data_IF_335472000255
#
_entry.id   IF_335472000255
#
_cell.length_a   1.000
_cell.length_b   1.000
_cell.length_c   1.000
_cell.angle_alpha   90.00
_cell.angle_beta   90.00
_cell.angle_gamma   90.00
#
_symmetry.space_group_name_H-M   'P 1'
#
loop_
_entity.id
_entity.type
_entity.pdbx_description
1 polymer ?
#
# COMPACT_ATOMS: atom_id res chain seq x y z
N UNK A 1 14.24 -26.90 -14.71
CA UNK A 1 13.14 -25.62 -13.78
C UNK A 1 11.81 -25.82 -14.64
N UNK A 2 12.09 -25.67 -15.56
CA UNK A 2 10.23 -25.74 -16.05
C UNK A 2 9.19 -26.98 -15.82
N UNK A 3 9.92 -27.88 -15.76
CA UNK A 3 9.52 -29.19 -15.50
C UNK A 3 9.11 -29.58 -13.58
N UNK A 4 10.06 -28.80 -12.97
CA UNK A 4 9.77 -28.86 -11.46
C UNK A 4 8.79 -28.14 -11.03
N UNK A 5 8.83 -27.28 -12.20
CA UNK A 5 7.35 -26.08 -11.60
C UNK A 5 6.06 -26.84 -12.23
N UNK A 6 6.18 -27.52 -13.19
CA UNK A 6 4.71 -28.09 -13.73
C UNK A 6 4.14 -29.51 -12.72
N UNK A 7 5.48 -30.16 -12.14
CA UNK A 7 5.48 -31.44 -11.30
C UNK A 7 4.54 -30.44 -10.06
N UNK A 8 5.27 -29.56 -9.69
CA UNK A 8 4.50 -28.92 -8.08
C UNK A 8 2.89 -28.40 -8.88
N UNK A 9 2.69 -27.40 -9.82
CA UNK A 9 1.01 -26.96 -9.99
C UNK A 9 0.06 -27.98 -10.22
N UNK A 10 0.78 -28.75 -11.03
CA UNK A 10 -0.36 -30.33 -11.14
C UNK A 10 -0.61 -31.02 -9.57
N UNK A 11 0.42 -31.09 -8.88
CA UNK A 11 0.07 -31.51 -7.59
C UNK A 11 -0.79 -30.80 -6.59
N UNK A 12 -0.54 -29.04 -6.31
CA UNK A 12 -1.66 -28.33 -5.90
C UNK A 12 -2.95 -28.03 -7.06
N UNK A 13 -2.83 -28.11 -7.81
CA UNK A 13 -4.22 -28.30 -8.70
C UNK A 13 -4.78 -29.23 -8.33
N UNK A 14 -4.17 -30.82 -8.28
CA UNK A 14 -5.09 -31.94 -8.10
C UNK A 14 -5.83 -32.45 -6.71
N UNK A 15 -5.00 -31.61 -5.58
CA UNK A 15 -5.62 -31.32 -4.40
C UNK A 15 -6.72 -30.59 -4.25
N UNK A 16 -6.30 -29.06 -4.80
CA UNK A 16 -7.34 -27.95 -4.91
C UNK A 16 -8.71 -28.50 -5.41
N UNK A 17 -8.61 -29.11 -6.64
CA UNK A 17 -10.03 -29.53 -7.44
C UNK A 17 -10.27 -30.96 -6.59
N UNK A 18 -9.38 -31.88 -5.78
CA UNK A 18 -10.43 -33.02 -5.29
C UNK A 18 -11.03 -32.36 -4.35
N UNK A 19 -10.29 -31.64 -3.38
CA UNK A 19 -10.92 -30.73 -2.30
C UNK A 19 -12.26 -30.12 -2.37
N UNK A 20 -12.22 -29.53 -3.67
CA UNK A 20 -13.59 -28.57 -3.83
C UNK A 20 -14.60 -30.06 -4.42
N UNK A 21 -14.37 -30.41 -5.00
CA UNK A 21 -15.29 -31.60 -5.28
C UNK A 21 -15.98 -32.50 -4.13
N UNK A 22 -15.06 -32.69 -3.22
CA UNK A 22 -14.79 -33.50 -2.24
C UNK A 22 -15.93 -33.07 -0.61
N UNK A 23 -15.82 -31.25 -0.44
CA UNK A 23 -16.09 -30.94 0.61
C UNK A 23 -17.63 -30.70 0.74
N UNK A 24 -18.15 -30.49 2.05
CA UNK A 24 -19.66 -30.28 1.94
C UNK A 24 -20.06 -28.93 1.73
N UNK A 25 -19.48 -27.72 1.42
CA UNK A 25 -19.64 -26.46 0.89
C UNK A 25 -18.73 -25.74 0.62
N UNK A 26 -18.05 -25.50 -0.70
CA UNK A 26 -17.34 -25.05 -1.45
C UNK A 26 -16.94 -23.36 -1.40
N UNK A 27 -16.53 -22.86 -1.21
CA UNK A 27 -16.45 -21.02 -0.64
C UNK A 27 -15.44 -20.24 -1.93
N UNK A 28 -15.76 -19.21 -2.26
CA UNK A 28 -14.89 -18.37 -2.23
C UNK A 28 -15.45 -16.94 -2.12
N UNK A 29 -14.47 -16.11 -2.13
CA UNK A 29 -14.30 -14.47 -1.93
C UNK A 29 -14.99 -13.45 -3.13
N UNK A 30 -14.90 -14.15 -4.20
CA UNK A 30 -15.72 -12.79 -5.15
C UNK A 30 -16.32 -14.28 -6.72
N UNK A 31 -16.83 -12.99 -7.07
CA UNK A 31 -17.37 -13.86 -8.45
C UNK A 31 -16.77 -13.69 -9.60
N UNK A 32 -15.19 -13.11 -9.23
CA UNK A 32 -14.20 -13.03 -10.93
C UNK A 32 -13.74 -15.02 -10.35
N UNK A 33 -13.12 -14.62 -8.78
CA UNK A 33 -12.75 -16.03 -8.56
C UNK A 33 -13.44 -17.07 -8.41
N UNK A 34 -14.96 -17.14 -8.18
CA UNK A 34 -16.01 -18.32 -8.55
C UNK A 34 -16.36 -18.49 -10.33
N UNK A 35 -15.56 -17.77 -11.28
CA UNK A 35 -15.77 -18.28 -12.44
C UNK A 35 -14.11 -18.83 -13.12
N UNK A 36 -12.87 -18.53 -11.61
CA UNK A 36 -11.84 -18.87 -12.16
C UNK A 36 -11.82 -20.61 -11.55
N UNK A 37 -13.01 -20.90 -10.40
CA UNK A 37 -12.81 -22.04 -9.84
C UNK A 37 -13.93 -22.87 -10.83
N UNK A 38 -14.37 -22.69 -11.50
CA UNK A 38 -15.44 -23.04 -12.34
C UNK A 38 -14.46 -23.64 -13.64
N UNK A 39 -13.60 -22.70 -14.29
CA UNK A 39 -12.75 -23.62 -15.55
C UNK A 39 -11.44 -23.90 -14.86
N UNK A 40 -11.02 -23.61 -13.57
CA UNK A 40 -10.02 -24.15 -12.94
C UNK A 40 -9.94 -25.92 -12.44
N UNK A 41 -10.99 -25.86 -11.82
CA UNK A 41 -11.51 -26.70 -10.94
C UNK A 41 -12.29 -27.85 -11.14
N UNK A 42 -13.18 -27.41 -12.69
CA UNK A 42 -14.50 -27.91 -12.98
C UNK A 42 -15.56 -27.95 -12.34
N UNK A 43 -15.59 -27.03 -11.26
CA UNK A 43 -16.49 -26.22 -10.09
C UNK A 43 -16.86 -25.64 -9.72
N UNK A 44 -17.80 -24.32 -9.83
CA UNK A 44 -17.94 -23.18 -9.26
C UNK A 44 -18.07 -23.53 -7.93
N UNK A 45 -17.89 -22.82 -7.26
CA UNK A 45 -18.41 -22.37 -5.77
C UNK A 45 -19.48 -22.81 -5.61
N UNK A 46 -20.36 -22.71 -4.25
CA UNK A 46 -21.47 -22.98 -3.66
C UNK A 46 -21.87 -21.73 -2.91
N UNK A 47 -20.94 -21.34 -2.89
CA UNK A 47 -21.35 -19.59 -2.41
C UNK A 47 -20.19 -18.74 -2.26
N UNK A 48 -20.39 -17.91 -2.72
CA UNK A 48 -19.39 -16.73 -2.81
C UNK A 48 -19.51 -15.70 -1.50
N UNK A 49 -18.41 -15.47 -0.50
CA UNK A 49 -18.40 -15.33 0.55
C UNK A 49 -17.51 -14.31 0.80
N UNK A 50 -17.69 -13.06 0.57
CA UNK A 50 -17.01 -11.79 -0.05
C UNK A 50 -16.16 -11.46 2.18
N UNK A 51 -15.12 -11.04 2.12
CA UNK A 51 -13.93 -10.56 2.92
C UNK A 51 -14.59 -9.40 3.72
N UNK A 52 -14.65 -9.47 5.03
CA UNK A 52 -15.10 -8.50 5.72
C UNK A 52 -14.22 -8.06 6.84
N UNK A 53 -13.76 -6.57 7.23
CA UNK A 53 -13.13 -6.21 8.15
C UNK A 53 -13.63 -5.89 9.90
N UNK A 54 -13.09 -6.18 10.72
CA UNK A 54 -13.88 -6.33 12.13
C UNK A 54 -13.32 -4.77 12.56
N UNK A 55 -14.47 -4.53 12.55
CA UNK A 55 -15.06 -2.72 12.98
C UNK A 55 -14.17 -2.51 14.85
N UNK A 56 -13.52 -3.44 15.29
CA UNK A 56 -13.22 -2.77 16.39
C UNK A 56 -11.37 -2.72 16.69
N UNK A 57 -10.86 -2.78 15.26
CA UNK A 57 -9.34 -2.37 14.64
C UNK A 57 -9.65 -0.45 14.54
N UNK A 58 -10.91 -0.04 14.09
CA UNK A 58 -11.11 1.47 13.85
C UNK A 58 -11.21 1.41 15.38
N UNK A 59 -10.86 3.18 15.67
CA UNK A 59 -10.69 4.02 16.55
C UNK A 59 -12.24 4.15 16.27
N UNK A 60 -12.69 4.80 17.70
CA UNK A 60 -14.03 5.62 18.16
C UNK A 60 -13.76 7.08 17.76
N UNK A 61 -15.26 7.31 17.53
CA UNK A 61 -15.63 8.75 16.94
C UNK A 61 -14.44 9.79 17.91
N UNK A 62 -14.86 9.37 19.24
CA UNK A 62 -13.83 10.57 20.11
C UNK A 62 -12.12 10.30 20.12
N UNK A 63 -11.72 9.09 19.65
CA UNK A 63 -10.38 9.00 19.44
C UNK A 63 -9.69 8.98 18.08
N UNK A 64 -10.71 9.46 16.91
CA UNK A 64 -10.35 9.48 16.10
C UNK A 64 -9.30 10.63 15.39
N UNK A 65 -9.87 11.60 15.54
CA UNK A 65 -8.89 13.11 15.77
C UNK A 65 -7.79 13.14 16.21
N UNK A 66 -7.48 12.21 17.18
CA UNK A 66 -6.06 12.68 18.14
C UNK A 66 -5.27 11.56 17.55
N UNK A 67 -5.69 10.19 17.65
CA UNK A 67 -5.01 9.11 16.67
C UNK A 67 -4.64 9.59 15.31
N UNK A 68 -5.13 10.46 14.50
CA UNK A 68 -5.18 10.90 12.96
C UNK A 68 -3.96 11.66 13.43
N UNK A 69 -3.86 12.97 14.37
CA UNK A 69 -2.79 13.47 14.76
C UNK A 69 -1.73 13.02 15.32
N UNK A 70 -1.60 12.28 15.88
CA UNK A 70 -0.53 11.37 16.19
C UNK A 70 0.03 10.64 14.79
N UNK A 71 -0.43 9.92 14.30
CA UNK A 71 -0.19 9.33 12.83
C UNK A 71 0.41 10.38 11.84
N UNK A 72 -0.07 11.71 11.58
CA UNK A 72 0.11 12.45 11.12
C UNK A 72 1.44 13.44 11.09
N UNK A 73 1.74 13.51 12.58
CA UNK A 73 2.69 14.04 12.79
C UNK A 73 3.98 13.07 13.11
N UNK A 74 3.80 11.50 13.56
CA UNK A 74 4.89 10.89 12.90
C UNK A 74 5.49 10.39 11.47
N UNK A 75 4.34 10.85 11.05
CA UNK A 75 4.80 10.27 9.18
C UNK A 75 5.13 11.45 8.41
N UNK A 76 5.38 12.98 9.08
CA UNK A 76 5.34 14.22 8.82
C UNK A 76 7.33 14.26 9.09
N UNK A 77 7.37 13.98 10.69
CA UNK A 77 8.39 13.80 11.52
C UNK A 77 9.61 13.25 10.82
N UNK A 78 9.19 11.44 10.49
CA UNK A 78 10.01 10.73 9.53
C UNK A 78 10.44 11.09 8.55
N UNK A 79 9.74 12.15 7.81
CA UNK A 79 9.72 12.25 6.33
C UNK A 79 10.89 13.46 6.26
N UNK A 80 10.08 14.45 7.54
CA UNK A 80 11.38 15.75 7.71
C UNK A 80 13.07 15.36 8.12
N UNK A 81 12.97 14.31 8.88
CA UNK A 81 14.47 13.84 9.42
C UNK A 81 15.20 13.20 8.08
N UNK A 82 14.49 12.42 7.48
CA UNK A 82 15.25 11.89 6.16
C UNK A 82 15.64 12.96 5.20
N UNK A 83 14.49 13.82 4.98
CA UNK A 83 14.37 14.86 3.52
C UNK A 83 15.01 15.78 4.15
N UNK A 84 15.46 16.16 5.72
CA UNK A 84 16.47 17.47 6.00
C UNK A 84 15.02 18.69 5.79
N UNK A 85 13.77 18.22 5.80
CA UNK A 85 13.02 19.69 5.85
C UNK A 85 11.96 19.52 7.16
N UNK A 86 11.28 20.64 7.19
CA UNK A 86 10.04 20.65 8.09
C UNK A 86 8.55 20.52 6.91
N UNK A 87 7.79 19.59 7.18
CA UNK A 87 6.36 19.52 6.46
C UNK A 87 5.05 20.28 7.61
N UNK A 88 4.17 21.28 6.93
CA UNK A 88 3.53 22.15 7.58
C UNK A 88 1.97 20.93 7.63
N UNK A 89 1.38 21.21 8.61
CA UNK A 89 0.03 20.02 8.79
C UNK A 89 -0.69 20.35 7.80
N UNK A 90 -0.60 21.16 6.75
CA UNK A 90 -1.30 21.10 5.24
C UNK A 90 -0.74 20.29 4.13
N UNK A 91 0.40 19.79 4.63
CA UNK A 91 1.12 18.43 3.24
C UNK A 91 0.05 17.46 2.92
N UNK A 92 -0.09 17.36 2.01
CA UNK A 92 -0.76 16.20 1.34
C UNK A 92 -0.32 14.56 2.01
N UNK A 93 -0.92 13.97 2.39
CA UNK A 93 0.14 12.48 2.83
C UNK A 93 -0.77 11.71 2.08
N UNK A 94 -0.26 10.36 1.02
CA UNK A 94 -0.56 9.70 0.26
C UNK A 94 0.01 8.93 0.35
N UNK A 95 -0.57 7.26 0.09
CA UNK A 95 0.39 5.86 0.43
C UNK A 95 -0.49 4.73 -0.95
N UNK A 96 0.86 3.95 -0.87
CA UNK A 96 0.36 2.29 -1.52
C UNK A 96 1.26 1.60 -0.62
N UNK A 97 0.09 0.55 -0.26
CA UNK A 97 0.84 -0.37 0.35
C UNK A 97 0.22 -1.92 0.58
N UNK A 98 0.66 -2.93 0.48
CA UNK A 98 0.73 -4.04 0.45
C UNK A 98 1.53 -5.28 0.17
N UNK A 99 1.69 -6.28 -0.24
CA UNK A 99 2.63 -7.36 -1.14
C UNK A 99 3.88 -6.35 -1.86
N UNK A 100 4.93 -6.73 -2.02
CA UNK A 100 5.78 -6.29 -2.86
C UNK A 100 5.66 -7.38 -4.02
N UNK A 101 5.00 -6.71 -5.08
CA UNK A 101 4.32 -6.78 -6.42
C UNK A 101 4.48 -6.28 -7.16
N UNK A 102 5.49 -5.48 -7.37
CA UNK A 102 5.66 -4.39 -8.19
C UNK A 102 4.45 -4.26 -9.49
N UNK A 103 4.50 -4.69 -9.83
CA UNK A 103 3.62 -4.63 -11.65
C UNK A 103 1.99 -5.54 -10.75
N UNK A 104 1.99 -6.63 -10.28
CA UNK A 104 0.34 -6.70 -9.86
C UNK A 104 -0.09 -6.18 -9.54
N UNK A 105 0.51 -4.99 -7.77
CA UNK A 105 -0.26 -4.93 -7.37
C UNK A 105 0.00 -3.30 -7.17
N UNK A 106 -0.01 -2.92 -8.92
CA UNK A 106 0.55 -1.36 -9.37
C UNK A 106 1.18 -0.50 -8.45
N UNK A 107 1.83 -0.73 -7.82
CA UNK A 107 3.68 -0.04 -7.74
C UNK A 107 3.72 0.45 -8.76
N UNK A 108 3.95 -0.09 -9.67
CA UNK A 108 4.75 0.88 -11.02
C UNK A 108 3.43 1.65 -11.81
N UNK A 109 2.01 1.52 -11.39
CA UNK A 109 1.26 3.06 -11.49
C UNK A 109 1.12 4.24 -10.83
N UNK A 110 1.44 3.59 -9.49
CA UNK A 110 1.32 4.53 -8.06
C UNK A 110 2.75 5.38 -8.59
N UNK A 111 4.01 4.43 -9.05
CA UNK A 111 5.19 5.27 -9.15
C UNK A 111 5.14 6.20 -10.29
N UNK A 112 4.96 6.03 -11.85
CA UNK A 112 4.18 6.56 -12.78
C UNK A 112 3.16 7.90 -12.26
N UNK A 113 2.40 7.87 -11.64
CA UNK A 113 1.55 9.06 -10.91
C UNK A 113 2.48 10.12 -10.00
N UNK A 114 2.77 9.32 -9.32
CA UNK A 114 3.98 10.29 -8.49
C UNK A 114 5.17 11.40 -9.23
N UNK A 115 5.94 10.14 -10.24
CA UNK A 115 6.47 11.07 -11.42
C UNK A 115 6.09 12.22 -12.20
N UNK A 116 4.61 11.95 -12.53
CA UNK A 116 4.11 12.92 -13.40
C UNK A 116 3.40 14.13 -12.29
N UNK A 117 3.17 13.57 -11.27
CA UNK A 117 2.78 14.79 -10.45
C UNK A 117 4.03 15.14 -9.98
N UNK A 118 5.01 15.32 -9.85
CA UNK A 118 6.43 15.66 -9.50
C UNK A 118 6.67 17.07 -10.57
N UNK A 119 6.42 16.67 -11.72
CA UNK A 119 6.44 17.43 -13.28
C UNK A 119 5.26 18.47 -13.46
N UNK A 120 4.19 18.23 -12.96
CA UNK A 120 3.14 19.11 -12.65
C UNK A 120 3.30 20.31 -12.08
N UNK A 121 3.60 21.20 -12.97
CA UNK A 121 3.86 23.27 -12.89
C UNK A 121 2.41 23.34 -12.07
N UNK A 122 0.93 23.16 -12.21
CA UNK A 122 0.36 23.40 -11.53
C UNK A 122 -0.02 22.45 -10.24
N UNK A 123 0.79 22.01 -9.75
CA UNK A 123 0.71 21.24 -8.44
C UNK A 123 0.88 22.57 -7.48
N UNK A 124 0.24 23.14 -6.99
CA UNK A 124 0.51 24.35 -5.70
C UNK A 124 0.87 23.32 -4.04
N UNK A 125 0.35 22.26 -4.06
CA UNK A 125 0.09 21.76 -2.27
C UNK A 125 1.86 20.89 -2.40
N UNK A 126 2.08 20.94 -1.16
CA UNK A 126 3.26 20.05 -0.67
C UNK A 126 2.68 18.18 -0.65
N UNK A 127 3.17 17.36 -1.37
CA UNK A 127 3.12 15.60 -1.45
C UNK A 127 4.14 15.28 -0.31
N UNK A 128 3.43 14.13 0.56
CA UNK A 128 4.33 12.96 0.49
C UNK A 128 3.77 11.65 0.66
N UNK A 129 4.38 11.15 -0.59
CA UNK A 129 3.89 9.61 -1.05
C UNK A 129 5.05 8.63 -0.47
N UNK A 130 3.84 7.67 0.52
CA UNK A 130 4.90 6.43 0.80
C UNK A 130 4.43 5.32 0.17
N UNK A 131 5.68 4.52 0.26
CA UNK A 131 5.56 3.28 -0.81
C UNK A 131 5.59 2.08 0.55
N UNK A 132 4.82 1.69 1.00
CA UNK A 132 4.91 1.26 2.43
C UNK A 132 4.80 -0.33 1.78
N UNK A 133 5.86 -1.38 1.34
CA UNK A 133 5.60 -2.84 1.08
C UNK A 133 6.83 -3.35 1.23
N UNK A 134 6.49 -4.42 1.87
CA UNK A 134 7.46 -4.92 2.76
C UNK A 134 8.76 -5.67 1.90
N UNK A 135 9.99 -5.11 1.17
CA UNK A 135 10.94 -5.46 0.68
C UNK A 135 11.51 -6.75 1.42
N UNK A 136 13.09 -6.85 0.74
CA UNK A 136 14.15 -7.89 1.30
C UNK A 136 14.76 -6.85 2.37
N UNK A 137 14.18 -6.73 3.52
CA UNK A 137 14.56 -5.66 4.31
C UNK A 137 15.86 -6.30 5.19
N UNK A 138 17.46 -5.39 5.41
CA UNK A 138 18.04 -5.47 6.04
C UNK A 138 18.03 -5.04 7.73
N UNK A 139 17.85 -3.94 7.57
CA UNK A 139 17.53 -3.28 9.15
C UNK A 139 17.36 -1.59 8.67
N UNK A 140 16.66 -1.13 10.19
CA UNK A 140 16.66 0.06 9.96
C UNK A 140 17.46 1.23 9.55
N UNK A 141 17.30 2.10 9.24
CA UNK A 141 18.65 2.95 9.29
C UNK A 141 18.88 3.73 10.28
N UNK A 142 20.51 3.56 11.08
CA UNK A 142 20.73 4.29 12.66
C UNK A 142 21.11 5.79 12.17
N UNK A 143 21.30 6.27 10.85
CA UNK A 143 21.23 7.44 10.77
C UNK A 143 20.15 8.31 10.58
N UNK A 144 19.21 7.73 10.54
CA UNK A 144 17.59 7.86 10.66
C UNK A 144 17.26 7.96 12.01
N UNK A 145 17.48 7.05 12.14
CA UNK A 145 17.07 6.47 14.16
C UNK A 145 17.93 7.67 14.79
N UNK A 146 19.03 7.98 15.10
CA UNK A 146 20.07 8.97 15.37
C UNK A 146 19.51 10.59 15.51
N UNK A 147 18.75 11.02 14.03
CA UNK A 147 18.25 11.83 13.78
C UNK A 147 16.80 12.00 14.38
N UNK A 148 16.11 10.99 14.50
CA UNK A 148 14.49 11.42 15.20
C UNK A 148 15.08 11.19 16.83
N UNK A 149 15.71 10.66 17.49
CA UNK A 149 16.31 10.68 19.03
C UNK A 149 16.72 11.97 19.17
N UNK A 150 17.28 12.87 18.15
CA UNK A 150 18.20 14.06 18.44
C UNK A 150 16.92 15.08 18.94
N UNK A 151 15.78 14.87 18.62
CA UNK A 151 14.41 15.95 18.29
C UNK A 151 14.71 17.17 17.31
N UNK A 152 15.67 17.23 16.74
CA UNK A 152 16.63 18.51 16.37
C UNK A 152 16.21 18.82 14.58
N UNK A 153 15.69 19.88 14.30
CA UNK A 153 15.37 20.07 13.11
C UNK A 153 16.60 19.64 12.52
N UNK A 154 16.81 19.42 11.20
CA UNK A 154 17.53 19.09 9.89
C UNK A 154 16.97 19.61 9.29
N UNK A 155 18.05 20.94 8.30
CA UNK A 155 18.15 21.25 6.56
C UNK A 155 18.71 20.82 6.25
N UNK A 156 19.54 19.44 5.78
CA UNK A 156 19.83 19.12 4.76
C UNK A 156 19.33 17.25 5.06
N UNK A 157 19.19 17.05 3.87
CA UNK A 157 18.66 15.22 3.50
C UNK A 157 19.57 14.14 3.73
N UNK A 158 19.23 13.15 4.64
CA UNK A 158 20.29 12.39 4.19
C UNK A 158 20.30 11.89 2.94
N UNK A 159 21.85 11.26 3.05
CA UNK A 159 22.60 10.38 1.66
C UNK A 159 21.19 9.09 1.67
N UNK A 160 21.02 9.14 0.52
CA UNK A 160 19.91 8.06 -0.26
C UNK A 160 18.72 8.73 0.42
N UNK A 161 18.07 9.85 0.24
CA UNK A 161 16.88 10.04 1.04
C UNK A 161 15.73 9.69 0.25
N UNK A 162 15.47 8.63 0.02
CA UNK A 162 14.70 7.29 -0.96
C UNK A 162 13.64 6.71 0.31
N UNK A 163 14.28 6.03 1.37
CA UNK A 163 13.69 5.23 1.97
C UNK A 163 14.20 4.95 3.39
N UNK A 164 13.51 4.23 4.77
CA UNK A 164 13.34 4.65 5.54
C UNK A 164 14.29 3.01 6.08
N UNK A 165 14.44 2.18 5.33
CA UNK A 165 15.69 1.31 5.90
C UNK A 165 15.99 0.43 4.91
N UNK A 166 17.30 0.26 4.96
CA UNK A 166 18.57 -0.06 4.14
C UNK A 166 17.67 -1.97 3.85
N UNK A 167 17.98 -2.06 2.62
CA UNK A 167 17.97 -3.31 1.70
C UNK A 167 19.06 -4.64 1.66
N UNK A 168 19.19 -5.86 1.84
CA UNK A 168 20.11 -6.55 1.56
C UNK A 168 20.27 -6.44 0.22
N UNK A 169 19.54 -5.69 -0.70
CA UNK A 169 19.84 -5.79 -2.56
C UNK A 169 19.41 -4.49 -3.03
N UNK A 170 20.48 -3.47 -2.52
CA UNK A 170 20.15 -1.72 -3.22
C UNK A 170 20.20 -1.44 -4.75
N UNK A 171 20.68 -2.72 -5.50
CA UNK A 171 21.36 -2.10 -6.38
C UNK A 171 19.87 -3.07 -7.89
N UNK A 172 18.86 -4.06 -7.16
CA UNK A 172 18.43 -4.55 -8.08
C UNK A 172 16.73 -4.51 -7.40
N UNK A 173 15.93 -3.41 -6.64
CA UNK A 173 14.93 -3.30 -6.48
C UNK A 173 13.88 -2.26 -6.89
N UNK A 174 12.94 -2.98 -7.15
CA UNK A 174 12.24 -1.93 -8.48
C UNK A 174 11.74 -0.47 -8.08
N UNK A 175 11.57 -0.45 -6.91
CA UNK A 175 11.33 0.84 -6.43
C UNK A 175 12.43 2.32 -6.35
N UNK A 176 13.46 1.18 -6.42
CA UNK A 176 14.97 1.92 -5.95
C UNK A 176 15.33 2.18 -7.45
N UNK A 177 15.53 1.52 -8.13
CA UNK A 177 15.93 1.32 -9.76
C UNK A 177 14.76 2.70 -10.68
N UNK A 178 12.87 2.74 -10.07
CA UNK A 178 12.25 3.62 -10.62
C UNK A 178 12.94 5.21 -9.99
N UNK A 179 12.75 5.25 -9.43
CA UNK A 179 13.36 6.39 -8.42
C UNK A 179 14.54 7.25 -8.92
N UNK A 180 15.60 5.75 -9.32
CA UNK A 180 16.52 6.88 -9.68
C UNK A 180 16.56 6.82 -11.27
N UNK A 181 15.67 5.87 -12.05
CA UNK A 181 15.11 6.11 -13.77
C UNK A 181 15.11 7.33 -13.85
N UNK A 182 13.92 7.79 -13.26
CA UNK A 182 13.43 9.18 -13.04
C UNK A 182 13.96 10.33 -12.28
N UNK A 183 15.26 10.09 -11.80
CA UNK A 183 15.44 11.05 -10.81
C UNK A 183 14.18 11.97 -9.68
N UNK A 184 13.87 10.81 -9.31
CA UNK A 184 13.43 10.87 -7.94
C UNK A 184 13.92 10.81 -6.69
N UNK A 185 14.68 11.83 -6.79
CA UNK A 185 15.75 12.18 -5.76
C UNK A 185 15.24 12.76 -4.58
N UNK A 186 14.35 13.32 -4.45
CA UNK A 186 13.68 14.44 -3.06
C UNK A 186 14.00 15.55 -3.12
N UNK A 187 14.55 16.02 -4.34
CA UNK A 187 15.11 17.31 -4.12
C UNK A 187 14.70 18.37 -3.18
N UNK A 188 15.58 19.38 -2.69
CA UNK A 188 14.22 20.32 -1.87
C UNK A 188 13.36 21.30 -2.41
N UNK A 189 13.34 21.58 -3.55
CA UNK A 189 12.40 22.10 -4.23
C UNK A 189 11.42 21.34 -4.90
N UNK A 190 11.51 19.96 -4.84
CA UNK A 190 10.60 19.06 -5.85
C UNK A 190 9.09 19.33 -4.69
N UNK A 191 8.35 19.06 -5.15
CA UNK A 191 6.45 19.69 -4.61
C UNK A 191 6.27 17.90 -4.33
N UNK A 192 6.77 17.10 -4.83
CA UNK A 192 6.20 15.69 -4.25
C UNK A 192 7.81 14.74 -3.59
N UNK A 193 7.28 14.23 -2.86
CA UNK A 193 8.84 13.28 -2.03
C UNK A 193 7.97 11.85 -2.06
N UNK A 194 8.96 11.02 -2.61
CA UNK A 194 8.17 9.85 -2.41
C UNK A 194 9.27 9.22 -1.61
N UNK A 195 8.34 8.21 -0.40
CA UNK A 195 9.54 7.45 0.59
C UNK A 195 9.09 6.03 0.82
N UNK A 196 10.11 4.95 0.30
CA UNK A 196 10.22 4.14 0.33
C UNK A 196 10.05 3.66 1.55
N UNK A 197 9.01 2.66 2.51
CA UNK A 197 9.35 2.12 3.43
C UNK A 197 9.16 0.56 2.83
N UNK A 198 10.34 -0.09 3.07
CA UNK A 198 10.30 -1.19 3.12
C UNK A 198 10.33 -2.47 3.90
N UNK A 199 9.54 -2.21 4.89
CA UNK A 199 9.17 -3.01 6.25
C UNK A 199 7.77 -3.01 6.25
N UNK A 200 7.63 -4.92 7.18
CA UNK A 200 6.58 -4.74 8.08
C UNK A 200 6.50 -3.54 8.83
N UNK A 201 5.35 -2.97 9.38
CA UNK A 201 4.94 -1.90 10.40
C UNK A 201 4.06 -2.49 11.63
N UNK A 202 5.01 -3.52 12.44
CA UNK A 202 4.51 -4.27 13.18
C UNK A 202 4.26 -3.41 14.94
N UNK A 203 4.86 -2.00 14.69
CA UNK A 203 4.83 -1.55 15.94
C UNK A 203 6.60 -1.88 16.22
N UNK A 204 7.32 -2.29 15.57
CA UNK A 204 8.71 -2.39 16.11
C UNK A 204 10.04 -2.52 15.24
N UNK A 205 9.16 -1.43 14.06
CA UNK A 205 10.31 -1.90 12.61
C UNK A 205 11.40 -0.85 13.26
N UNK A 206 11.72 -0.20 14.34
CA UNK A 206 12.86 0.47 14.60
C UNK A 206 12.89 2.50 14.05
N UNK A 207 11.87 2.82 13.18
CA UNK A 207 11.63 3.85 12.30
C UNK A 207 10.21 4.49 13.22
N UNK A 208 9.46 3.95 12.61
CA UNK A 208 7.80 4.40 12.35
C UNK A 208 7.45 3.92 14.37
N UNK A 209 7.62 2.87 14.83
CA UNK A 209 7.37 2.28 15.85
C UNK A 209 6.01 2.55 16.06
N UNK A 210 5.00 2.31 15.18
CA UNK A 210 3.70 2.48 15.48
C UNK A 210 2.98 1.17 14.03
N UNK A 211 1.95 0.34 14.45
CA UNK A 211 1.04 -0.29 13.60
C UNK A 211 0.80 0.45 12.17
N UNK A 212 0.54 -0.67 11.52
CA UNK A 212 0.62 -0.15 9.60
C UNK A 212 -1.29 0.74 10.10
N UNK A 213 -2.30 0.27 10.85
CA UNK A 213 -3.42 0.59 11.08
C UNK A 213 -3.32 2.11 11.80
N UNK A 214 -2.22 2.16 12.42
CA UNK A 214 -2.24 3.42 13.77
C UNK A 214 -1.70 4.57 12.49
N UNK A 215 -0.92 4.42 11.30
CA UNK A 215 -0.16 5.28 10.61
C UNK A 215 -1.34 5.34 9.37
N UNK A 216 -2.07 4.32 9.30
CA UNK A 216 -3.09 4.52 7.98
C UNK A 216 -3.91 5.60 8.00
N UNK A 217 -4.73 5.56 9.63
CA UNK A 217 -5.29 6.68 9.70
C UNK A 217 -5.00 8.29 9.86
N UNK A 218 -3.40 8.51 9.25
CA UNK A 218 -3.19 9.83 9.16
C UNK A 218 -2.74 9.94 7.56
N UNK A 219 -3.45 8.99 6.44
CA UNK A 219 -2.82 9.35 5.15
C UNK A 219 -4.39 10.49 4.59
N UNK A 220 -4.13 11.27 3.91
CA UNK A 220 -5.52 11.61 3.14
C UNK A 220 -5.88 10.93 1.59
N UNK A 221 -5.17 10.35 1.13
CA UNK A 221 -5.38 9.54 0.51
C UNK A 221 -4.70 7.88 0.48
N UNK A 222 -5.01 6.63 -0.26
CA UNK A 222 -4.23 5.58 -0.15
C UNK A 222 -4.66 5.28 -2.09
N UNK A 223 -3.67 4.77 -2.71
CA UNK A 223 -3.82 4.12 -3.97
C UNK A 223 -3.46 2.50 -4.17
N UNK A 224 -4.53 1.88 -4.65
CA UNK A 224 -4.50 0.23 -4.72
C UNK A 224 -4.38 0.11 -6.46
N UNK A 225 -3.70 -0.09 -7.46
CA UNK A 225 -3.67 0.17 -8.24
C UNK A 225 -3.59 -1.05 -8.72
N UNK A 226 -4.12 -2.23 -8.42
CA UNK A 226 -3.57 -3.06 -8.86
C UNK A 226 -4.06 -4.05 -10.20
N UNK A 227 -3.42 -4.67 -10.87
CA UNK A 227 -3.93 -5.49 -12.25
C UNK A 227 -4.56 -6.52 -11.84
N UNK A 228 -4.70 -7.37 -10.92
CA UNK A 228 -5.50 -8.37 -10.46
C UNK A 228 -5.79 -8.50 -8.65
N UNK A 229 -6.99 -8.62 -8.42
CA UNK A 229 -6.59 -8.57 -6.78
C UNK A 229 -8.03 -9.53 -6.90
N UNK A 230 -7.91 -10.47 -6.18
CA UNK A 230 -8.88 -11.32 -5.91
C UNK A 230 -10.48 -11.22 -4.74
N UNK A 231 -9.77 -10.32 -4.03
CA UNK A 231 -10.67 -9.22 -3.18
C UNK A 231 -10.13 -7.91 -2.89
N UNK A 232 -9.39 -7.75 -2.10
CA UNK A 232 -8.54 -6.24 -2.23
C UNK A 232 -8.93 -5.86 -0.63
N UNK A 233 -8.30 -6.57 0.31
CA UNK A 233 -8.17 -5.92 1.94
C UNK A 233 -7.85 -4.36 1.92
N UNK A 234 -6.54 -4.04 1.11
CA UNK A 234 -6.17 -2.96 1.32
C UNK A 234 -6.83 -1.62 1.04
N UNK A 235 -7.98 -1.73 0.04
CA UNK A 235 -8.82 -0.56 -0.05
C UNK A 235 -9.95 -0.87 1.09
N UNK A 236 -10.45 -1.94 1.11
CA UNK A 236 -11.66 -2.31 2.29
C UNK A 236 -11.26 -1.35 3.94
N UNK A 237 -10.14 -1.49 3.60
CA UNK A 237 -9.16 -1.17 5.48
C UNK A 237 -9.35 0.38 5.22
N UNK A 238 -8.60 0.81 4.37
CA UNK A 238 -8.62 2.29 3.98
C UNK A 238 -10.03 3.06 4.15
N UNK A 239 -11.06 2.20 3.54
CA UNK A 239 -12.31 2.42 3.84
C UNK A 239 -12.81 2.78 5.40
N UNK A 240 -12.63 1.35 6.17
CA UNK A 240 -12.73 1.10 7.28
C UNK A 240 -12.31 2.54 8.38
N UNK A 241 -11.30 2.84 7.96
CA UNK A 241 -10.70 4.32 8.62
C UNK A 241 -10.91 5.63 7.93
N UNK A 242 -11.50 5.75 7.31
CA UNK A 242 -12.43 6.72 7.07
C UNK A 242 -11.38 7.59 5.82
N UNK A 243 -10.39 6.71 5.45
CA UNK A 243 -9.50 7.05 3.87
C UNK A 243 -10.38 6.82 2.96
N UNK A 244 -10.02 7.70 2.12
CA UNK A 244 -10.57 7.70 0.52
C UNK A 244 -9.58 7.10 0.23
N UNK A 245 -9.74 5.94 -0.75
CA UNK A 245 -9.23 5.52 -1.79
C UNK A 245 -9.48 5.66 -3.24
N UNK A 246 -8.37 5.02 -4.03
CA UNK A 246 -8.12 5.09 -5.54
C UNK A 246 -7.98 3.35 -5.77
N UNK A 247 -8.69 2.39 -6.31
CA UNK A 247 -8.62 1.16 -6.87
C UNK A 247 -9.15 0.95 -8.37
N UNK A 248 -9.11 -0.11 -8.41
CA UNK A 248 -8.96 -0.55 -10.12
C UNK A 248 -10.94 -1.49 -9.83
N UNK A 249 -11.60 -1.63 -11.13
CA UNK A 249 -12.16 -2.23 -11.53
C UNK A 249 -11.51 -3.72 -11.93
N UNK A 250 -10.27 -4.25 -11.93
CA UNK A 250 -9.70 -5.66 -12.03
C UNK A 250 -9.40 -6.12 -10.64
N UNK A 251 -9.50 -4.86 -9.51
CA UNK A 251 -10.11 -5.78 -8.09
C UNK A 251 -11.36 -5.96 -8.12
N UNK A 252 -11.50 -7.27 -6.83
CA UNK A 252 -12.65 -7.58 -6.49
C UNK A 252 -13.72 -6.35 -5.61
N UNK A 253 -12.93 -5.65 -4.98
CA UNK A 253 -13.37 -4.67 -4.22
C UNK A 253 -13.77 -3.34 -5.04
N UNK A 254 -13.17 -2.90 -6.23
CA UNK A 254 -13.54 -2.14 -6.68
C UNK A 254 -14.53 -2.38 -7.49
N UNK A 255 -14.81 -3.44 -8.16
CA UNK A 255 -16.09 -4.81 -8.70
C UNK A 255 -17.21 -4.15 -7.61
N UNK A 256 -17.35 -4.62 -6.77
CA UNK A 256 -18.33 -4.82 -5.57
C UNK A 256 -18.78 -3.42 -5.64
N UNK A 257 -18.18 -2.40 -4.99
CA UNK A 257 -18.11 -0.96 -4.91
C UNK A 257 -18.71 -0.07 -5.92
N UNK A 258 -19.06 -0.70 -7.10
CA UNK A 258 -19.23 0.01 -8.55
C UNK A 258 -20.44 -0.98 -8.61
N UNK A 259 -20.93 -1.82 -7.99
CA UNK A 259 -21.78 -2.84 -8.03
C UNK A 259 -22.91 -2.31 -7.17
N UNK A 260 -22.48 -1.96 -5.50
CA UNK A 260 -23.00 -1.41 -4.77
C UNK A 260 -23.33 -0.26 -4.76
N UNK A 261 -22.84 1.03 -5.83
CA UNK A 261 -23.59 2.01 -5.78
C UNK A 261 -24.34 2.08 -7.13
N UNK A 262 -24.40 0.94 -7.97
CA UNK A 262 -25.14 1.24 -8.84
C UNK A 262 -24.33 2.16 -10.25
N UNK A 263 -23.02 2.51 -9.99
CA UNK A 263 -21.90 3.50 -10.86
C UNK A 263 -21.03 2.88 -10.81
N UNK A 264 -19.97 3.76 -11.34
CA UNK A 264 -18.25 3.94 -10.77
C UNK A 264 -18.83 4.78 -9.62
N UNK A 265 -17.75 4.18 -8.93
CA UNK A 265 -17.36 5.06 -7.67
C UNK A 265 -16.09 6.08 -7.80
N UNK A 266 -16.34 7.38 -7.10
CA UNK A 266 -15.68 8.61 -6.94
C UNK A 266 -15.28 8.74 -5.59
N UNK A 267 -14.12 9.06 -5.92
CA UNK A 267 -13.41 9.89 -4.48
C UNK A 267 -14.81 10.33 -3.36
N UNK A 268 -15.13 11.12 -3.74
CA UNK A 268 -17.35 11.86 -2.80
C UNK A 268 -17.82 10.61 -2.28
N UNK A 269 -17.58 9.60 -3.17
CA UNK A 269 -17.70 8.39 -2.18
C UNK A 269 -17.59 7.66 -1.44
N UNK A 270 -16.06 8.03 -1.24
CA UNK A 270 -14.98 7.34 -0.62
C UNK A 270 -13.98 6.22 -1.53
N UNK A 271 -14.65 5.98 -2.28
CA UNK A 271 -13.33 5.19 -3.11
C UNK A 271 -13.66 5.11 -4.34
N UNK A 272 -12.92 5.86 -4.95
CA UNK A 272 -12.82 5.92 -6.87
C UNK A 272 -12.09 4.81 -7.63
N UNK A 273 -13.08 4.05 -8.13
CA UNK A 273 -12.64 3.26 -9.03
C UNK A 273 -12.66 3.18 -10.66
#
# INVERSE_FOLDING_TARGET
RQRQMCIRDRSKHSIERETAHHVDCFTTVSEVTNRECAELLDKPADVVLMNGFEKDFVPSKAQFARKRREARRKLREVAGALLGTEFDDDVMIISTSGRYEFRNKGIDLYMEAMNRSLRNKDLTRKVLAFVQVPGWVCCPREDLKERLASGKTCDTPLEWPLLTHWLHEMSHDQVIDYMKRYNMWNLPDDKVKVIFVPCYLDGADGIFNMHYYDLLIGMDLTVYASYYEPWGYTPLESVAFHVPCITTNLSCFGLWVNQLLGKDGELTDGVQV
#
